data_IF_471122233231
#
_entry.id   IF_471122233231
#
_cell.length_a   1.000
_cell.length_b   1.000
_cell.length_c   1.000
_cell.angle_alpha   90.00
_cell.angle_beta   90.00
_cell.angle_gamma   90.00
#
_symmetry.space_group_name_H-M   'P 1'
#
loop_
_entity.id
_entity.type
_entity.pdbx_description
1 polymer ?
#
# COMPACT_ATOMS: atom_id res chain seq x y z
N UNK A 1 -10.82 -3.52 4.52
CA UNK A 1 -9.16 -3.08 3.76
C UNK A 1 -8.26 -3.51 5.14
N UNK A 2 -6.86 -3.81 4.53
CA UNK A 2 -5.93 -4.64 5.44
C UNK A 2 -4.75 -2.97 5.69
N UNK A 3 -4.09 -2.74 6.13
CA UNK A 3 -3.10 -2.28 6.61
C UNK A 3 -2.48 -1.34 5.20
N UNK A 4 -1.77 -2.72 4.35
CA UNK A 4 -1.58 -2.07 3.06
C UNK A 4 -1.87 -2.26 2.60
N UNK A 5 -3.33 -2.31 1.70
CA UNK A 5 -4.48 -2.07 1.02
C UNK A 5 -4.72 -0.15 1.49
N UNK A 6 -4.89 0.21 2.64
CA UNK A 6 -4.84 1.81 3.26
C UNK A 6 -3.52 2.69 2.68
N UNK A 7 -2.74 2.10 2.99
CA UNK A 7 -1.19 2.68 2.60
C UNK A 7 -1.21 2.84 1.00
N UNK A 8 -1.77 1.72 0.12
CA UNK A 8 -1.40 1.58 -1.30
C UNK A 8 -2.86 2.86 -1.84
N UNK A 9 -3.92 2.69 -1.40
CA UNK A 9 -4.99 4.02 -1.44
C UNK A 9 -4.47 4.99 -1.88
N UNK A 10 -3.89 5.80 -0.73
CA UNK A 10 -3.47 6.78 -0.38
C UNK A 10 -2.40 7.27 -1.26
N UNK A 11 -1.39 6.14 -1.54
CA UNK A 11 -0.23 6.68 -2.05
C UNK A 11 -0.47 6.52 -3.89
N UNK A 12 -1.58 5.70 -4.15
CA UNK A 12 -1.93 6.37 -5.83
C UNK A 12 -3.00 7.33 -5.69
N UNK A 13 -3.69 7.45 -5.14
CA UNK A 13 -5.06 8.21 -5.20
C UNK A 13 -5.20 9.47 -3.98
N UNK A 14 -4.27 9.27 -3.20
CA UNK A 14 -4.42 10.75 -1.95
C UNK A 14 -4.17 11.99 -2.45
N UNK A 15 -3.75 12.10 -3.85
CA UNK A 15 -3.38 13.76 -4.35
C UNK A 15 -5.16 14.07 -4.49
N UNK A 16 -5.90 13.06 -4.72
CA UNK A 16 -7.12 13.53 -5.39
C UNK A 16 -8.09 14.16 -4.31
N UNK A 17 -7.65 13.94 -2.86
CA UNK A 17 -8.07 14.19 -1.54
C UNK A 17 -7.66 16.00 -1.44
N UNK A 18 -8.59 16.67 -0.72
CA UNK A 18 -8.79 17.92 0.38
C UNK A 18 -7.75 17.85 0.56
N UNK A 19 -6.99 18.81 1.57
CA UNK A 19 -5.80 19.13 2.35
C UNK A 19 -6.19 18.46 3.75
N UNK A 20 -7.82 19.01 4.25
CA UNK A 20 -8.53 18.34 5.12
C UNK A 20 -8.52 16.83 5.25
N UNK A 21 -8.90 16.41 4.06
CA UNK A 21 -8.71 14.72 4.07
C UNK A 21 -7.97 14.13 4.19
N UNK A 22 -6.65 15.04 3.62
CA UNK A 22 -5.65 14.36 3.27
C UNK A 22 -4.41 13.98 5.31
N UNK A 23 -5.10 15.31 5.59
CA UNK A 23 -4.72 15.20 7.50
C UNK A 23 -5.27 14.74 8.27
N UNK A 24 -6.60 14.60 8.38
CA UNK A 24 -7.39 13.19 8.30
C UNK A 24 -7.15 11.64 8.39
N UNK A 25 -7.05 11.47 7.20
CA UNK A 25 -6.37 10.48 6.40
C UNK A 25 -5.12 9.52 7.21
N UNK A 26 -4.29 10.74 7.11
CA UNK A 26 -3.11 10.48 7.71
C UNK A 26 -2.72 10.58 9.14
N UNK A 27 -3.66 10.87 9.68
CA UNK A 27 -3.39 11.28 11.42
C UNK A 27 -4.47 9.70 11.49
N UNK A 28 -5.31 9.02 11.09
CA UNK A 28 -5.93 8.45 11.71
C UNK A 28 -5.05 7.05 10.74
N UNK A 29 -4.41 6.75 9.56
CA UNK A 29 -4.00 5.61 9.21
C UNK A 29 -2.67 5.34 8.92
N UNK A 30 -2.06 6.54 9.49
CA UNK A 30 -0.63 6.06 9.93
C UNK A 30 -0.07 6.65 11.15
N UNK A 31 -1.02 7.31 11.76
CA UNK A 31 -0.36 7.73 13.46
C UNK A 31 -1.30 7.13 14.20
N UNK A 32 -2.17 6.66 13.99
CA UNK A 32 -3.54 5.69 14.86
C UNK A 32 -4.12 6.40 15.75
N UNK A 33 -4.15 7.53 15.39
CA UNK A 33 -4.92 8.61 16.45
C UNK A 33 -6.77 8.22 16.02
N UNK A 34 -7.06 8.18 17.37
CA UNK A 34 -8.60 8.13 17.66
C UNK A 34 -9.45 9.35 16.75
N UNK A 35 -10.96 9.66 16.61
CA UNK A 35 -11.51 10.56 16.09
C UNK A 35 -11.74 11.67 17.07
N UNK A 36 -11.40 11.77 17.81
CA UNK A 36 -11.11 12.59 19.08
C UNK A 36 -9.76 13.18 19.44
N UNK A 37 -8.64 12.44 19.29
CA UNK A 37 -7.40 13.40 19.10
C UNK A 37 -7.47 14.01 17.76
N UNK A 38 -7.65 13.19 16.90
CA UNK A 38 -7.39 14.04 15.61
C UNK A 38 -8.56 15.15 15.75
N UNK A 39 -10.04 15.21 16.24
CA UNK A 39 -11.00 16.55 16.10
C UNK A 39 -9.80 17.26 17.16
N UNK A 40 -8.98 17.18 17.91
CA UNK A 40 -8.37 17.86 19.21
C UNK A 40 -6.91 18.51 18.67
N UNK A 41 -6.40 17.82 17.46
CA UNK A 41 -5.18 18.08 16.90
C UNK A 41 -5.46 19.16 15.89
N UNK A 42 -6.67 19.25 15.09
CA UNK A 42 -6.91 19.66 14.06
C UNK A 42 -7.96 20.64 14.10
N UNK A 43 -8.65 21.16 16.01
CA UNK A 43 -9.03 22.09 15.92
C UNK A 43 -10.96 21.95 15.03
N UNK A 44 -10.95 21.14 15.45
CA UNK A 44 -12.45 20.51 14.14
C UNK A 44 -13.29 19.67 15.72
N UNK A 45 -14.82 19.57 15.01
CA UNK A 45 -15.69 18.57 15.91
C UNK A 45 -15.07 17.59 15.66
N UNK A 46 -15.87 16.20 16.56
CA UNK A 46 -15.42 14.84 16.36
C UNK A 46 -16.18 14.34 14.89
N UNK A 47 -17.36 14.80 14.66
CA UNK A 47 -17.96 14.76 13.61
C UNK A 47 -17.66 15.11 12.23
N UNK A 48 -17.16 16.21 12.31
CA UNK A 48 -16.19 16.82 10.75
C UNK A 48 -15.01 15.62 10.64
N UNK A 49 -14.89 15.35 11.49
CA UNK A 49 -13.56 14.12 11.73
C UNK A 49 -13.81 13.22 10.82
N UNK A 50 -15.11 12.44 11.28
CA UNK A 50 -15.80 11.40 10.91
C UNK A 50 -16.31 11.63 9.24
N UNK A 51 -16.71 12.49 9.04
CA UNK A 51 -17.24 12.95 7.42
C UNK A 51 -16.25 13.22 6.81
N UNK A 52 -14.88 13.64 7.29
CA UNK A 52 -14.20 14.19 6.38
C UNK A 52 -12.98 12.61 5.84
N UNK A 53 -13.19 11.52 7.11
CA UNK A 53 -12.46 10.36 6.61
C UNK A 53 -13.11 9.35 6.10
N UNK A 54 -14.98 9.76 6.08
CA UNK A 54 -16.09 8.71 5.15
C UNK A 54 -15.56 9.38 3.73
N UNK A 55 -15.54 10.57 3.40
CA UNK A 55 -15.69 10.94 2.30
C UNK A 55 -14.31 10.58 1.74
N UNK A 56 -12.74 10.91 2.39
CA UNK A 56 -11.81 10.38 1.91
C UNK A 56 -11.89 8.72 1.38
N UNK A 57 -12.16 7.92 2.13
CA UNK A 57 -12.19 6.45 1.81
C UNK A 57 -13.50 5.97 0.93
N UNK A 58 -14.58 6.96 0.82
CA UNK A 58 -15.21 6.80 -0.61
C UNK A 58 -14.83 6.90 -1.86
N UNK A 59 -13.61 8.36 -2.09
CA UNK A 59 -13.04 8.67 -2.64
C UNK A 59 -12.23 7.53 -3.14
N UNK A 60 -11.20 7.22 -2.17
CA UNK A 60 -9.84 6.36 -3.04
C UNK A 60 -10.72 5.29 -3.09
N UNK A 61 -11.78 4.42 -2.56
CA UNK A 61 -12.44 3.12 -3.17
C UNK A 61 -13.14 3.30 -4.35
N UNK A 62 -13.67 4.60 -4.43
CA UNK A 62 -14.25 4.40 -5.97
C UNK A 62 -13.05 4.88 -7.13
N UNK A 63 -11.95 5.37 -6.75
CA UNK A 63 -11.19 5.71 -7.77
C UNK A 63 -10.56 3.71 -8.29
N UNK A 64 -10.30 3.22 -7.07
CA UNK A 64 -9.83 1.59 -6.94
C UNK A 64 -10.79 0.88 -7.58
N UNK A 65 -11.68 1.17 -7.55
CA UNK A 65 -12.93 0.17 -8.39
C UNK A 65 -12.97 0.79 -10.01
N UNK A 66 -12.59 1.99 -10.18
CA UNK A 66 -12.44 2.22 -10.99
C UNK A 66 -11.34 1.76 -12.32
N UNK A 67 -9.77 2.15 -11.54
CA UNK A 67 -8.53 1.76 -12.36
C UNK A 67 -8.00 0.41 -11.98
N UNK A 68 -8.59 -0.31 -10.76
CA UNK A 68 -7.61 -1.28 -9.81
C UNK A 68 -6.17 -1.36 -10.43
N UNK A 69 -5.93 -0.16 -9.80
CA UNK A 69 -4.05 -0.06 -9.58
C UNK A 69 -3.36 -0.70 -8.46
N UNK A 70 -4.47 -0.36 -7.62
CA UNK A 70 -3.80 -1.17 -6.27
C UNK A 70 -4.02 -2.29 -5.74
N UNK A 71 -4.72 -3.02 -6.67
CA UNK A 71 -4.98 -4.55 -6.81
C UNK A 71 -4.12 -5.49 -7.42
N UNK A 72 -3.86 -4.65 -8.50
CA UNK A 72 -2.11 -5.24 -9.27
C UNK A 72 -1.24 -5.13 -8.57
N UNK A 73 -1.16 -3.93 -8.05
CA UNK A 73 0.51 -3.83 -7.40
C UNK A 73 0.67 -4.83 -6.51
N UNK A 74 -0.68 -5.22 -5.85
CA UNK A 74 -0.65 -6.40 -4.27
C UNK A 74 -0.32 -7.56 -5.35
N UNK A 75 -1.16 -8.01 -6.10
CA UNK A 75 -0.99 -9.02 -7.13
C UNK A 75 0.69 -9.34 -7.81
N UNK A 76 1.29 -8.14 -7.66
CA UNK A 76 2.69 -7.92 -8.61
C UNK A 76 3.61 -8.21 -7.62
N UNK A 77 3.21 -7.86 -6.11
CA UNK A 77 4.06 -8.27 -4.76
C UNK A 77 4.20 -9.09 -4.12
N UNK A 78 3.03 -9.54 -4.13
CA UNK A 78 2.77 -11.25 -4.01
C UNK A 78 3.31 -12.25 -5.10
N UNK A 79 3.28 -12.11 -6.12
CA UNK A 79 3.86 -12.66 -7.30
C UNK A 79 5.15 -12.92 -7.83
N UNK A 80 5.90 -11.43 -6.55
CA UNK A 80 7.30 -11.20 -6.99
C UNK A 80 7.97 -11.84 -5.48
N UNK A 81 7.19 -11.77 -4.16
CA UNK A 81 7.32 -12.59 -3.09
C UNK A 81 7.69 -14.62 -3.36
N UNK A 82 6.82 -14.88 -4.28
CA UNK A 82 6.87 -16.18 -4.78
C UNK A 82 7.72 -16.54 -5.47
N UNK A 83 8.29 -15.86 -6.31
CA UNK A 83 9.76 -15.31 -7.63
C UNK A 83 11.09 -15.70 -6.29
N UNK A 84 10.84 -14.85 -5.49
CA UNK A 84 12.16 -14.51 -4.57
C UNK A 84 12.19 -15.61 -3.59
N UNK A 85 11.22 -16.27 -3.28
CA UNK A 85 11.39 -17.36 -2.60
C UNK A 85 11.62 -18.43 -2.97
N UNK A 86 11.10 -19.42 -4.20
CA UNK A 86 11.60 -19.66 -5.36
C UNK A 86 13.16 -19.95 -5.93
N UNK A 87 13.53 -18.73 -5.70
CA UNK A 87 14.79 -18.42 -6.79
C UNK A 87 15.83 -18.31 -5.69
N UNK A 88 15.37 -18.32 -4.45
CA UNK A 88 16.32 -18.20 -3.40
C UNK A 88 16.63 -19.97 -3.04
N UNK A 89 15.65 -20.65 -3.22
CA UNK A 89 15.90 -22.29 -3.03
C UNK A 89 16.48 -22.88 -4.35
N UNK A 90 16.76 -21.97 -4.94
CA UNK A 90 17.24 -22.59 -6.63
C UNK A 90 18.95 -22.29 -6.34
N UNK A 91 19.17 -21.57 -5.84
CA UNK A 91 20.18 -20.41 -5.45
C UNK A 91 21.00 -21.61 -4.76
N UNK A 92 20.39 -22.07 -3.78
CA UNK A 92 21.34 -23.23 -3.21
C UNK A 92 22.29 -24.45 -3.53
N UNK A 93 21.38 -24.64 -4.97
CA UNK A 93 21.61 -25.67 -5.86
C UNK A 93 23.18 -25.65 -5.79
N UNK A 94 23.81 -27.24 -5.81
CA UNK A 94 25.64 -27.28 -6.27
C UNK A 94 25.54 -27.21 -7.69
N UNK A 95 24.78 -27.05 -8.52
CA UNK A 95 25.08 -27.42 -10.02
C UNK A 95 24.85 -25.50 -10.16
N UNK A 96 26.31 -25.19 -10.70
CA UNK A 96 26.31 -23.84 -10.83
C UNK A 96 25.89 -22.96 -11.78
N UNK A 97 25.41 -24.01 -13.16
CA UNK A 97 24.57 -23.29 -13.96
C UNK A 97 23.13 -22.70 -13.22
N UNK A 98 22.37 -23.75 -12.43
CA UNK A 98 21.28 -23.96 -11.67
C UNK A 98 21.65 -22.30 -10.92
N UNK A 99 22.43 -22.31 -10.35
CA UNK A 99 22.67 -21.49 -9.13
C UNK A 99 22.75 -20.28 -9.80
N UNK A 100 23.26 -20.00 -10.91
CA UNK A 100 23.78 -18.75 -11.76
C UNK A 100 22.22 -18.27 -12.42
N UNK A 101 21.54 -18.67 -13.10
CA UNK A 101 20.27 -19.19 -13.12
C UNK A 101 19.36 -18.20 -12.08
N UNK A 102 19.13 -19.15 -11.12
CA UNK A 102 18.63 -18.46 -9.80
C UNK A 102 19.06 -17.14 -9.58
N UNK A 103 20.15 -17.04 -10.01
CA UNK A 103 20.64 -15.29 -9.31
C UNK A 103 20.12 -14.47 -10.45
N UNK A 104 20.04 -14.34 -11.46
CA UNK A 104 19.45 -13.42 -12.42
C UNK A 104 18.09 -13.22 -12.19
N UNK A 105 17.39 -15.06 -11.51
CA UNK A 105 15.63 -14.91 -11.76
C UNK A 105 15.84 -13.56 -10.37
N UNK A 106 16.65 -13.84 -9.24
CA UNK A 106 16.36 -13.03 -7.78
C UNK A 106 16.77 -11.53 -7.98
N UNK A 107 17.75 -11.20 -8.80
CA UNK A 107 17.74 -9.52 -9.66
C UNK A 107 16.64 -9.01 -10.21
N UNK A 108 16.33 -10.00 -11.25
CA UNK A 108 14.71 -9.46 -11.75
C UNK A 108 13.84 -9.07 -11.02
N UNK A 109 13.55 -10.04 -10.05
CA UNK A 109 12.47 -10.13 -9.30
C UNK A 109 12.44 -9.14 -8.19
N UNK A 110 13.80 -8.45 -7.49
CA UNK A 110 13.92 -7.48 -6.42
C UNK A 110 13.88 -6.54 -7.35
N UNK A 111 14.17 -5.74 -8.36
CA UNK A 111 13.83 -4.87 -9.44
C UNK A 111 12.70 -4.45 -9.58
N UNK A 112 11.45 -5.52 -9.51
CA UNK A 112 10.01 -5.33 -9.28
C UNK A 112 9.99 -4.70 -7.84
N UNK A 113 10.31 -4.85 -6.70
CA UNK A 113 9.74 -4.44 -5.17
C UNK A 113 10.06 -2.96 -5.43
N UNK A 114 11.06 -2.29 -6.45
CA UNK A 114 11.78 -1.37 -6.29
C UNK A 114 10.68 0.24 -6.74
#
# INVERSE_FOLDING_TARGET
>A
MDALEMTLLFDYYGDLLTERQKMCFDLRHNQDLSLAEIAQELQVSRQGVHDNLSRAEALLLNMEAKTGCVRRDMQCRQAAKEILFAAQLLSENNDVFVSQLAGKILAAAKSLEE
#
